data_IF_337299568795
#
_entry.id   IF_337299568795
#
_cell.length_a   1.000
_cell.length_b   1.000
_cell.length_c   1.000
_cell.angle_alpha   90.00
_cell.angle_beta   90.00
_cell.angle_gamma   90.00
#
_symmetry.space_group_name_H-M   'P 1'
#
loop_
_entity.id
_entity.type
_entity.pdbx_description
1 polymer ?
#
# COMPACT_ATOMS: atom_id res chain seq x y z
N UNK A 1 -2.57 19.35 11.94
CA UNK A 1 -2.40 18.11 11.24
C UNK A 1 -3.38 17.20 11.75
N UNK A 2 -4.23 17.46 13.06
CA UNK A 2 -4.89 16.50 13.64
C UNK A 2 -6.41 16.44 13.22
N UNK A 3 -6.60 17.08 12.30
CA UNK A 3 -7.95 17.76 11.80
C UNK A 3 -8.58 17.42 10.48
N UNK A 4 -7.71 16.38 9.74
CA UNK A 4 -7.63 15.59 8.16
C UNK A 4 -7.97 14.57 7.75
N UNK A 5 -8.66 13.78 8.20
CA UNK A 5 -8.78 12.43 8.11
C UNK A 5 -9.57 12.54 6.81
N UNK A 6 -10.26 13.49 6.92
CA UNK A 6 -11.53 13.63 5.97
C UNK A 6 -11.18 14.24 4.55
N UNK A 7 -10.00 14.61 4.14
CA UNK A 7 -10.01 15.42 2.41
C UNK A 7 -8.96 14.11 1.87
N UNK A 8 -8.43 13.06 2.45
CA UNK A 8 -7.80 11.80 1.52
C UNK A 8 -8.13 11.20 0.86
N UNK A 9 -9.66 11.17 1.22
CA UNK A 9 -10.62 10.30 -0.02
C UNK A 9 -10.94 10.61 -1.51
N UNK A 10 -9.94 12.12 -1.27
CA UNK A 10 -10.16 13.03 -2.71
C UNK A 10 -9.25 13.07 -3.59
N UNK A 11 -7.76 12.56 -2.82
CA UNK A 11 -6.63 11.86 -3.71
C UNK A 11 -6.86 10.61 -4.45
N UNK A 12 -8.08 9.38 -4.15
CA UNK A 12 -8.01 8.85 -4.69
C UNK A 12 -8.83 8.82 -5.57
N UNK A 13 -9.68 9.87 -5.34
CA UNK A 13 -10.75 10.19 -7.02
C UNK A 13 -9.80 10.78 -7.94
N UNK A 14 -8.97 11.35 -7.30
CA UNK A 14 -8.13 12.26 -8.87
C UNK A 14 -7.23 11.08 -9.26
N UNK A 15 -6.58 10.27 -8.59
CA UNK A 15 -5.87 9.13 -8.82
C UNK A 15 -6.65 8.47 -9.96
N UNK A 16 -7.75 8.24 -9.60
CA UNK A 16 -8.57 7.23 -10.92
C UNK A 16 -8.65 8.10 -11.86
N UNK A 17 -9.23 9.41 -11.95
CA UNK A 17 -9.23 10.33 -12.85
C UNK A 17 -7.59 10.29 -13.84
N UNK A 18 -6.90 10.42 -13.31
CA UNK A 18 -5.76 10.31 -14.23
C UNK A 18 -5.48 8.86 -14.59
N UNK A 19 -5.86 7.64 -14.05
CA UNK A 19 -5.42 5.99 -14.47
C UNK A 19 -6.32 6.45 -15.72
N UNK A 20 -7.72 6.73 -15.75
CA UNK A 20 -8.29 6.65 -16.59
C UNK A 20 -7.92 7.02 -17.95
N UNK A 21 -7.77 8.69 -17.80
CA UNK A 21 -6.97 9.77 -18.55
C UNK A 21 -5.58 8.62 -19.59
N UNK A 22 -4.99 8.37 -18.48
CA UNK A 22 -3.80 7.40 -19.21
C UNK A 22 -4.13 6.04 -19.94
N UNK A 23 -5.25 5.65 -19.55
CA UNK A 23 -5.78 4.37 -20.02
C UNK A 23 -6.32 4.67 -21.65
N UNK A 24 -7.14 6.13 -21.18
CA UNK A 24 -7.94 6.97 -22.62
C UNK A 24 -6.92 6.85 -23.54
N UNK A 25 -5.48 7.65 -23.68
CA UNK A 25 -4.51 8.36 -24.45
C UNK A 25 -3.66 6.88 -24.63
N UNK A 26 -3.65 5.79 -24.10
CA UNK A 26 -2.80 3.95 -24.58
C UNK A 26 -3.88 4.05 -25.03
N UNK A 27 -4.97 3.33 -24.86
CA UNK A 27 -6.11 2.03 -25.69
C UNK A 27 -7.11 3.25 -26.64
N UNK A 28 -7.11 4.23 -26.08
CA UNK A 28 -8.52 5.03 -26.73
C UNK A 28 -9.88 4.68 -26.22
N UNK A 29 -10.49 4.67 -26.88
CA UNK A 29 -12.02 4.77 -26.73
C UNK A 29 -12.31 2.80 -26.20
N UNK A 30 -10.96 2.12 -26.55
CA UNK A 30 -11.13 0.94 -26.18
C UNK A 30 -10.84 0.57 -24.66
N UNK A 31 -10.31 1.59 -24.03
CA UNK A 31 -10.03 1.59 -22.62
C UNK A 31 -11.69 0.86 -21.52
N UNK A 32 -12.86 1.17 -21.97
CA UNK A 32 -13.83 0.66 -21.54
C UNK A 32 -14.28 -1.17 -21.69
N UNK A 33 -13.51 -1.42 -23.17
CA UNK A 33 -13.76 -3.26 -22.96
C UNK A 33 -12.46 -3.91 -21.96
N UNK A 34 -11.42 -3.08 -21.39
CA UNK A 34 -10.26 -3.87 -20.68
C UNK A 34 -11.41 -3.87 -19.16
N UNK A 35 -12.71 -3.24 -18.40
CA UNK A 35 -13.36 -2.83 -17.37
C UNK A 35 -13.99 -4.47 -17.72
N UNK A 36 -14.56 -4.74 -18.82
CA UNK A 36 -15.38 -6.03 -19.30
C UNK A 36 -14.22 -7.44 -19.03
N UNK A 37 -12.73 -7.21 -19.42
CA UNK A 37 -11.85 -8.51 -19.37
C UNK A 37 -11.26 -8.40 -17.52
N UNK A 38 -11.55 -7.16 -16.44
CA UNK A 38 -11.20 -7.32 -15.44
C UNK A 38 -11.59 -8.72 -14.90
N UNK A 39 -12.18 -9.28 -15.23
CA UNK A 39 -13.22 -10.85 -14.25
C UNK A 39 -13.12 -10.71 -12.91
N UNK A 40 -13.30 -11.45 -12.77
CA UNK A 40 -13.50 -12.17 -10.84
C UNK A 40 -11.85 -11.50 -10.53
N UNK A 41 -10.72 -12.31 -10.84
CA UNK A 41 -9.45 -11.85 -10.19
C UNK A 41 -9.07 -10.48 -10.14
N UNK A 42 -9.30 -9.33 -11.29
CA UNK A 42 -9.65 -7.45 -10.93
C UNK A 42 -10.08 -7.21 -10.08
N UNK A 43 -11.59 -7.75 -10.17
CA UNK A 43 -12.24 -7.09 -9.25
C UNK A 43 -11.78 -7.72 -7.84
N UNK A 44 -11.90 -8.37 -7.14
CA UNK A 44 -10.75 -9.06 -6.30
C UNK A 44 -9.44 -8.14 -5.82
N UNK A 45 -9.14 -8.09 -6.94
CA UNK A 45 -7.64 -7.23 -6.62
C UNK A 45 -8.32 -6.01 -6.02
N UNK A 46 -8.91 -5.14 -6.96
CA UNK A 46 -9.56 -3.78 -6.69
C UNK A 46 -9.74 -3.61 -5.92
N UNK A 47 -10.52 -4.25 -5.21
CA UNK A 47 -11.48 -3.97 -4.08
C UNK A 47 -10.21 -4.55 -2.83
N UNK A 48 -9.79 -5.34 -2.92
CA UNK A 48 -8.68 -5.74 -1.73
C UNK A 48 -7.48 -4.11 -1.83
N UNK A 49 -7.41 -4.11 -3.22
CA UNK A 49 -6.57 -2.58 -2.97
C UNK A 49 -7.15 -1.38 -2.31
N UNK A 50 -8.26 -1.36 -2.37
CA UNK A 50 -9.01 -0.29 -2.09
C UNK A 50 -9.56 -0.42 -0.64
N UNK A 51 -9.64 -1.60 0.10
CA UNK A 51 -10.00 -1.87 1.23
C UNK A 51 -8.20 -1.46 1.88
N UNK A 52 -7.31 -1.91 1.37
CA UNK A 52 -6.15 -1.44 2.05
C UNK A 52 -5.61 0.35 2.13
N UNK A 53 -6.08 0.69 0.97
CA UNK A 53 -5.81 2.25 0.92
C UNK A 53 -6.54 2.88 2.12
N UNK A 54 -7.68 2.53 2.18
CA UNK A 54 -9.02 3.28 3.05
C UNK A 54 -8.26 2.95 4.77
N UNK A 55 -8.16 1.49 4.99
CA UNK A 55 -7.61 0.74 5.90
C UNK A 55 -6.19 1.53 6.50
N UNK A 56 -5.42 1.65 5.54
CA UNK A 56 -4.25 1.99 5.64
C UNK A 56 -4.61 4.06 6.41
N UNK A 57 -4.87 4.75 6.10
CA UNK A 57 -5.90 6.21 5.94
C UNK A 57 -6.71 6.16 7.75
N UNK A 58 -7.05 4.79 7.89
CA UNK A 58 -8.19 4.88 9.62
C UNK A 58 -6.77 4.30 10.04
N UNK A 59 -5.99 3.79 9.70
CA UNK A 59 -4.22 3.40 10.90
C UNK A 59 -3.76 4.46 11.23
N UNK A 60 -3.10 5.01 10.18
CA UNK A 60 -2.30 6.31 10.31
C UNK A 60 -3.05 7.35 10.96
N UNK A 61 -4.40 7.58 11.03
CA UNK A 61 -5.12 8.20 12.04
C UNK A 61 -5.76 8.41 13.27
N UNK A 62 -5.26 6.97 13.84
CA UNK A 62 -5.51 6.40 14.79
C UNK A 62 -4.45 6.15 15.82
N UNK A 63 -3.57 5.65 15.06
CA UNK A 63 -2.40 5.45 15.86
C UNK A 63 -1.28 6.21 15.24
N UNK A 64 0.41 5.84 15.59
CA UNK A 64 1.30 6.45 15.37
C UNK A 64 1.76 5.73 14.02
N UNK A 65 2.33 6.72 13.06
CA UNK A 65 2.89 6.13 11.51
C UNK A 65 4.01 4.90 11.91
N UNK A 66 4.84 4.85 12.86
CA UNK A 66 5.84 3.53 12.75
C UNK A 66 4.58 2.76 13.00
N UNK A 67 3.12 2.51 13.81
CA UNK A 67 3.01 1.21 14.01
C UNK A 67 2.20 0.92 12.66
N UNK A 68 1.51 2.00 12.14
CA UNK A 68 1.13 1.51 10.62
C UNK A 68 1.83 0.78 9.47
N UNK A 69 3.27 1.75 9.76
CA UNK A 69 4.53 1.18 8.53
C UNK A 69 4.67 -0.48 9.46
N UNK A 70 4.29 -0.50 10.34
CA UNK A 70 4.60 -1.80 10.94
C UNK A 70 3.70 -3.08 10.74
N UNK A 71 2.23 -2.46 10.66
CA UNK A 71 1.23 -3.47 10.02
C UNK A 71 1.47 -3.60 8.79
N UNK A 72 1.95 -2.77 8.16
CA UNK A 72 2.18 -3.03 6.62
C UNK A 72 3.47 -3.90 6.31
N UNK A 73 4.64 -3.76 7.17
CA UNK A 73 5.60 -5.13 6.91
C UNK A 73 5.15 -6.53 7.19
N UNK A 74 3.74 -6.73 7.41
CA UNK A 74 3.38 -8.15 7.70
C UNK A 74 2.83 -8.83 6.71
N UNK A 75 2.44 -7.31 5.02
CA UNK A 75 2.75 -8.07 4.16
C UNK A 75 3.27 -8.99 3.06
N UNK A 76 4.69 -9.05 3.24
CA UNK A 76 5.17 -10.19 2.55
C UNK A 76 4.44 -11.81 3.43
N UNK A 77 4.17 -11.66 4.27
CA UNK A 77 3.97 -12.82 5.04
C UNK A 77 2.84 -13.33 4.30
N UNK A 78 1.37 -12.01 4.53
CA UNK A 78 0.17 -12.80 3.91
C UNK A 78 0.14 -12.97 2.48
N UNK A 79 0.77 -12.11 1.86
CA UNK A 79 1.17 -12.68 0.00
C UNK A 79 1.96 -13.56 -0.08
N UNK A 80 2.87 -14.43 0.80
CA UNK A 80 3.34 -15.23 0.79
C UNK A 80 2.08 -16.79 1.21
N UNK A 81 1.83 -16.33 2.15
CA UNK A 81 0.59 -17.45 2.08
C UNK A 81 -0.49 -17.37 1.53
N UNK A 82 -1.36 -16.50 1.21
CA UNK A 82 -2.18 -16.18 0.02
C UNK A 82 -1.76 -17.29 -1.54
N UNK A 83 -0.23 -16.11 -1.68
CA UNK A 83 0.08 -17.12 -2.70
C UNK A 83 0.55 -18.60 -3.09
N UNK A 84 0.86 -19.11 -1.60
CA UNK A 84 1.29 -20.70 -1.56
C UNK A 84 -0.28 -21.17 -1.89
N UNK A 85 -1.32 -20.33 -1.14
CA UNK A 85 -2.81 -21.53 -1.11
C UNK A 85 -3.58 -21.21 -2.46
N UNK A 86 -3.33 -19.83 -3.18
CA UNK A 86 -4.02 -19.80 -4.23
C UNK A 86 -3.52 -19.88 -5.66
N UNK A 87 -2.04 -19.84 -6.17
CA UNK A 87 -1.29 -19.18 -7.17
C UNK A 87 -0.25 -21.12 -7.40
N UNK A 88 -0.14 -21.78 -5.75
CA UNK A 88 0.75 -22.86 -5.68
C UNK A 88 2.02 -22.42 -6.10
N UNK A 89 2.44 -20.89 -5.71
CA UNK A 89 4.06 -20.68 -5.68
C UNK A 89 4.72 -21.37 -4.67
N UNK A 90 6.02 -21.63 -4.63
CA UNK A 90 6.97 -22.15 -3.87
C UNK A 90 7.84 -20.90 -3.46
N UNK A 91 7.72 -20.58 -2.02
CA UNK A 91 8.82 -19.89 -1.76
C UNK A 91 9.70 -20.21 -1.40
N UNK A 92 10.82 -19.62 -1.75
CA UNK A 92 12.48 -20.17 -1.16
C UNK A 92 12.82 -19.66 0.37
N UNK A 93 13.43 -21.00 0.72
CA UNK A 93 13.59 -21.19 1.82
C UNK A 93 14.69 -19.28 2.35
N UNK A 94 15.06 -18.71 1.55
CA UNK A 94 15.82 -17.60 1.76
C UNK A 94 14.65 -16.17 1.73
N UNK A 95 13.78 -16.34 0.70
CA UNK A 95 12.91 -15.47 1.35
C UNK A 95 11.97 -15.38 2.33
N UNK A 96 12.01 -16.82 3.39
CA UNK A 96 11.62 -16.77 4.58
C UNK A 96 12.49 -16.19 5.34
N UNK A 97 13.73 -16.61 5.26
CA UNK A 97 14.74 -15.96 6.50
C UNK A 97 14.76 -14.45 6.08
N UNK A 98 14.76 -13.88 5.18
CA UNK A 98 14.39 -12.49 4.66
C UNK A 98 13.54 -11.93 5.13
N UNK A 99 11.90 -12.55 5.55
CA UNK A 99 10.86 -11.94 5.71
C UNK A 99 10.89 -12.34 7.62
N UNK A 100 11.83 -13.42 8.28
CA UNK A 100 11.83 -13.56 9.38
C UNK A 100 12.47 -12.24 10.44
N UNK A 101 13.74 -11.58 9.34
CA UNK A 101 14.42 -10.87 10.28
C UNK A 101 13.85 -9.58 10.12
N UNK A 102 13.07 -9.47 8.72
CA UNK A 102 11.81 -8.10 8.53
C UNK A 102 11.41 -7.91 9.98
N UNK A 103 10.15 -9.29 10.19
CA UNK A 103 9.60 -9.50 11.61
C UNK A 103 10.31 -8.85 12.82
N UNK A 104 11.61 -9.71 13.06
CA UNK A 104 12.13 -9.29 14.01
C UNK A 104 12.27 -7.55 14.11
N UNK A 105 12.52 -7.24 13.18
CA UNK A 105 13.07 -5.06 13.05
C UNK A 105 11.49 -5.25 13.57
N UNK A 106 10.61 -5.03 12.81
CA UNK A 106 9.22 -4.77 13.35
C UNK A 106 8.64 -4.54 14.50
N UNK A 107 9.11 -5.92 15.39
CA UNK A 107 9.02 -6.31 16.82
C UNK A 107 9.67 -5.51 17.23
N UNK A 108 10.47 -5.29 17.28
CA UNK A 108 11.38 -4.34 17.92
C UNK A 108 11.05 -2.84 17.74
N UNK A 109 10.51 -2.11 16.78
CA UNK A 109 9.50 -1.31 16.37
C UNK A 109 8.71 -0.93 17.18
N UNK A 110 7.42 -1.60 17.09
CA UNK A 110 6.49 -1.97 17.82
C UNK A 110 6.73 -1.81 19.35
N UNK A 111 7.68 -2.14 19.99
CA UNK A 111 7.90 -2.03 21.24
C UNK A 111 7.98 -1.05 21.94
N UNK A 112 8.61 -0.18 21.24
CA UNK A 112 9.78 1.16 21.24
C UNK A 112 8.23 2.36 21.32
N UNK A 113 7.17 2.17 20.74
CA UNK A 113 6.05 2.91 20.46
C UNK A 113 4.94 2.89 21.19
N UNK A 114 4.69 2.93 22.61
CA UNK A 114 4.01 2.59 23.60
C UNK A 114 2.43 3.72 24.14
N UNK A 115 3.10 4.98 23.07
CA UNK A 115 2.21 6.23 24.06
C UNK A 115 0.67 6.33 23.33
N UNK A 116 0.99 6.09 21.83
CA UNK A 116 -0.78 6.23 20.95
C UNK A 116 -1.30 5.12 20.49
N UNK A 117 -1.43 3.69 21.24
CA UNK A 117 -1.79 2.54 21.08
C UNK A 117 -3.26 2.68 21.16
N UNK A 118 -3.82 2.90 19.74
CA UNK A 118 -5.44 2.37 19.23
C UNK A 118 -5.04 0.89 18.88
N UNK A 119 -5.61 -0.11 19.49
CA UNK A 119 -6.27 -1.36 18.98
C UNK A 119 -6.90 -0.52 17.44
N UNK A 120 -8.11 0.13 17.50
CA UNK A 120 -8.39 0.28 15.90
C UNK A 120 -7.55 0.36 15.06
N UNK A 121 -6.50 1.27 15.06
CA UNK A 121 -5.75 1.89 14.67
C UNK A 121 -4.74 0.11 14.05
N UNK A 122 -4.46 -0.37 15.27
CA UNK A 122 -3.55 -1.70 14.84
C UNK A 122 -4.44 -2.39 13.52
N UNK A 123 -5.78 -2.95 14.27
CA UNK A 123 -6.49 -3.44 13.28
C UNK A 123 -6.99 -3.18 11.74
N UNK A 124 -6.55 -2.03 11.77
CA UNK A 124 -6.47 -1.25 10.27
C UNK A 124 -5.44 -1.13 9.53
N UNK A 125 -4.31 -1.18 10.39
CA UNK A 125 -3.22 -1.59 9.60
C UNK A 125 -2.54 -2.82 9.21
N UNK A 126 -3.40 -4.21 9.97
CA UNK A 126 -3.21 -5.50 9.77
C UNK A 126 -4.02 -5.06 8.39
N UNK A 127 -5.50 -4.60 8.56
CA UNK A 127 -6.43 -5.17 7.12
C UNK A 127 -5.77 -4.22 6.02
N UNK A 128 -4.97 -3.34 5.85
CA UNK A 128 -4.68 -2.81 4.82
C UNK A 128 -3.61 -3.71 4.37
N UNK A 129 -2.91 -4.12 5.09
CA UNK A 129 -1.72 -5.45 4.69
C UNK A 129 -2.45 -6.55 4.13
N UNK A 130 -3.67 -6.60 4.56
CA UNK A 130 -3.91 -8.26 4.02
C UNK A 130 -4.83 -7.80 2.75
N UNK A 131 -5.51 -6.78 2.65
CA UNK A 131 -5.72 -6.20 1.40
C UNK A 131 -4.76 -5.91 0.44
N UNK A 132 -3.78 -5.23 0.73
CA UNK A 132 -2.37 -5.34 -0.33
C UNK A 132 -1.97 -6.63 -0.66
N UNK A 133 -1.98 -7.31 0.15
CA UNK A 133 -1.42 -8.92 0.12
C UNK A 133 -2.40 -9.86 -1.15
N UNK A 134 -3.79 -9.41 -1.02
CA UNK A 134 -4.65 -9.75 -2.11
C UNK A 134 -4.88 -9.09 -3.23
N UNK A 135 -4.48 -8.07 -3.79
CA UNK A 135 -4.26 -6.83 -4.65
C UNK A 135 -2.96 -7.82 -5.26
N UNK A 136 -1.88 -7.98 -4.35
CA UNK A 136 -0.62 -8.47 -5.23
C UNK A 136 -0.74 -9.80 -5.85
N UNK A 137 -1.62 -11.10 -4.87
CA UNK A 137 -1.38 -12.07 -5.39
C UNK A 137 -2.80 -12.05 -6.64
N UNK A 138 -3.82 -11.08 -6.86
CA UNK A 138 -4.33 -11.40 -8.00
C UNK A 138 -4.23 -10.62 -9.24
N UNK A 139 -2.83 -9.88 -8.73
CA UNK A 139 -2.31 -9.85 -10.17
C UNK A 139 -1.38 -10.67 -11.05
N UNK A 140 -0.97 -11.85 -10.40
CA UNK A 140 -0.57 -12.71 -10.66
C UNK A 140 -1.67 -14.31 -11.12
N UNK A 141 -2.64 -14.02 -10.31
CA UNK A 141 -3.69 -14.77 -10.69
C UNK A 141 -3.94 -15.47 -11.95
N UNK A 142 -4.32 -14.38 -13.00
CA UNK A 142 -4.95 -14.40 -14.08
C UNK A 142 -3.78 -13.36 -14.95
N UNK A 143 -2.78 -14.17 -16.02
CA UNK A 143 -1.89 -13.35 -17.05
C UNK A 143 -2.90 -12.48 -17.68
N UNK A 144 -4.45 -12.79 -18.38
CA UNK A 144 -4.62 -11.53 -18.70
C UNK A 144 -5.55 -10.79 -18.32
N UNK A 145 -5.65 -10.65 -17.35
CA UNK A 145 -5.99 -9.36 -16.23
C UNK A 145 -5.86 -8.01 -16.47
N UNK A 146 -5.86 -7.40 -16.61
CA UNK A 146 -5.58 -5.52 -17.02
C UNK A 146 -5.47 -5.36 -15.84
N UNK A 147 -4.01 -5.30 -15.65
CA UNK A 147 -3.17 -4.60 -14.11
C UNK A 147 -3.70 -3.67 -13.76
N UNK A 148 -3.69 -2.51 -14.48
CA UNK A 148 -3.50 -1.02 -14.69
C UNK A 148 -5.24 -0.89 -14.48
N UNK A 149 -6.39 -1.29 -14.89
CA UNK A 149 -7.71 -1.55 -14.68
C UNK A 149 -8.10 -2.06 -13.30
N UNK A 150 -7.19 -3.10 -12.70
CA UNK A 150 -7.56 -3.54 -11.73
C UNK A 150 -6.96 -2.75 -10.64
N UNK A 151 -6.09 -1.46 -10.49
CA UNK A 151 -5.80 -0.37 -10.14
C UNK A 151 -7.01 0.68 -10.07
N UNK A 152 -7.41 0.78 -11.13
CA UNK A 152 -9.03 1.99 -11.58
C UNK A 152 -9.92 1.04 -10.78
N UNK A 153 -10.10 -0.02 -11.03
CA UNK A 153 -11.06 -0.64 -10.03
C UNK A 153 -10.81 -0.05 -8.75
N UNK A 154 -9.55 -0.39 -7.50
CA UNK A 154 -9.51 0.38 -6.48
C UNK A 154 -9.74 1.64 -6.37
N UNK A 155 -9.35 2.92 -7.42
CA UNK A 155 -10.07 4.40 -7.21
C UNK A 155 -11.46 4.19 -7.60
N UNK A 156 -12.03 3.85 -8.27
CA UNK A 156 -13.72 3.50 -7.85
C UNK A 156 -14.25 2.70 -6.77
N UNK A 157 -14.01 1.58 -6.09
CA UNK A 157 -14.27 1.60 -4.92
C UNK A 157 -14.30 2.21 -3.68
N UNK A 158 -12.60 2.98 -3.47
CA UNK A 158 -12.40 3.95 -2.59
C UNK A 158 -13.31 5.31 -2.70
N UNK A 159 -13.36 5.70 -4.38
CA UNK A 159 -14.43 6.89 -4.78
C UNK A 159 -15.95 6.51 -4.15
N UNK A 160 -16.31 5.68 -4.28
CA UNK A 160 -17.37 5.58 -3.50
C UNK A 160 -17.92 5.73 -1.96
N UNK A 161 -16.96 4.67 -1.40
CA UNK A 161 -16.50 4.90 0.34
C UNK A 161 -16.62 6.04 0.63
N UNK A 162 -15.59 6.80 -0.05
CA UNK A 162 -15.29 8.53 0.48
C UNK A 162 -16.59 9.11 0.15
N UNK A 163 -17.45 9.43 -1.06
CA UNK A 163 -18.29 9.77 -1.61
C UNK A 163 -19.69 9.37 -0.22
N UNK A 164 -19.79 8.46 0.30
CA UNK A 164 -21.03 7.97 1.39
C UNK A 164 -20.49 8.37 2.68
N UNK A 165 -19.09 8.47 2.54
CA UNK A 165 -18.68 9.01 3.76
C UNK A 165 -19.13 10.68 4.13
N UNK A 166 -18.60 10.83 2.89
CA UNK A 166 -18.89 12.66 2.98
C UNK A 166 -20.39 12.83 3.43
N UNK A 167 -20.87 12.07 2.41
CA UNK A 167 -22.61 12.49 2.62
C UNK A 167 -23.28 11.81 4.12
N UNK A 168 -22.78 10.73 4.61
CA UNK A 168 -23.17 10.29 5.90
C UNK A 168 -22.66 11.56 7.04
N UNK A 169 -21.84 12.33 7.13
CA UNK A 169 -20.91 13.04 7.88
C UNK A 169 -21.35 14.41 7.48
N UNK A 170 -22.37 15.09 6.89
CA UNK A 170 -22.39 16.17 5.86
C UNK A 170 -21.29 17.44 5.94
N UNK A 171 -20.27 16.86 5.33
CA UNK A 171 -19.50 17.19 5.27
C UNK A 171 -19.06 17.93 3.18
N UNK A 172 -18.16 18.96 3.26
CA UNK A 172 -18.69 19.57 1.95
C UNK A 172 -17.52 18.44 0.99
N UNK A 173 -18.16 18.88 -0.40
CA UNK A 173 -17.51 17.84 -1.17
C UNK A 173 -16.07 18.57 -2.00
N UNK A 174 -16.07 19.91 -1.58
CA UNK A 174 -14.90 20.52 -2.03
C UNK A 174 -13.74 20.97 -1.12
N UNK A 175 -12.92 20.73 -1.33
CA UNK A 175 -11.82 21.30 0.22
C UNK A 175 -10.92 22.71 -0.63
N UNK A 176 -10.22 23.45 0.63
CA UNK A 176 -10.09 24.71 0.00
C UNK A 176 -8.47 24.39 -1.28
N UNK A 177 -8.38 25.32 -2.17
CA UNK A 177 -7.61 25.42 -3.43
C UNK A 177 -6.37 24.57 -3.14
N UNK A 178 -5.68 24.84 -1.95
CA UNK A 178 -4.25 24.65 -1.15
C UNK A 178 -3.99 23.14 -1.20
N UNK A 179 -5.70 22.35 -0.08
CA UNK A 179 -5.78 20.67 0.20
C UNK A 179 -6.18 20.20 -1.37
N UNK A 180 -6.41 20.83 -1.87
CA UNK A 180 -6.95 20.05 -3.40
C UNK A 180 -5.59 19.92 -4.17
N UNK A 181 -5.04 20.55 -4.46
CA UNK A 181 -3.88 20.85 -4.86
C UNK A 181 -2.65 19.51 -4.02
N UNK A 182 -2.56 19.39 -2.62
CA UNK A 182 -1.61 18.52 -1.68
C UNK A 182 -2.62 17.01 -2.58
N UNK A 183 -3.91 16.69 -2.24
CA UNK A 183 -4.56 15.51 -2.89
C UNK A 183 -4.28 15.05 -4.01
N UNK A 184 -4.43 16.02 -4.91
CA UNK A 184 -3.98 15.79 -6.54
C UNK A 184 -2.93 15.40 -7.05
N UNK A 185 -1.83 15.99 -5.95
CA UNK A 185 -0.35 15.34 -6.19
C UNK A 185 -0.11 14.24 -5.25
N UNK A 186 -0.61 13.85 -4.35
CA UNK A 186 -0.69 12.39 -3.58
C UNK A 186 -1.50 11.28 -4.65
N UNK A 187 -2.88 12.09 -5.21
CA UNK A 187 -3.40 10.83 -6.22
C UNK A 187 -2.27 10.59 -6.87
N UNK A 188 -1.36 11.17 -7.71
CA UNK A 188 -0.45 11.38 -8.59
C UNK A 188 0.70 10.61 -8.67
N UNK A 189 1.24 10.74 -7.13
CA UNK A 189 2.62 10.18 -6.93
C UNK A 189 1.76 8.20 -6.63
N UNK A 190 0.44 8.07 -6.24
CA UNK A 190 0.21 6.84 -5.43
C UNK A 190 -0.01 6.01 -6.66
N UNK A 191 -0.63 6.75 -7.78
CA UNK A 191 -0.76 6.06 -9.04
C UNK A 191 0.49 5.41 -9.96
N UNK A 192 1.35 6.49 -9.90
CA UNK A 192 2.52 6.34 -10.39
C UNK A 192 3.36 4.61 -9.48
N UNK A 193 3.53 5.21 -8.50
CA UNK A 193 4.09 4.04 -7.48
C UNK A 193 2.92 2.86 -8.32
N UNK A 194 2.14 2.46 -7.99
CA UNK A 194 0.44 0.92 -8.14
C UNK A 194 1.27 0.73 -9.94
N UNK A 195 1.28 1.38 -10.77
CA UNK A 195 1.45 1.21 -11.82
C UNK A 195 2.91 0.73 -11.90
N UNK A 196 4.18 1.50 -11.46
CA UNK A 196 5.54 0.56 -11.08
C UNK A 196 5.30 -0.35 -11.05
N UNK A 197 4.38 -1.18 -9.41
CA UNK A 197 4.10 -2.04 -8.74
C UNK A 197 3.75 -3.12 -9.64
N UNK A 198 2.67 -2.69 -10.43
CA UNK A 198 1.73 -3.46 -11.31
C UNK A 198 2.83 -4.01 -12.66
N UNK A 199 3.82 -3.29 -12.84
CA UNK A 199 4.56 -3.47 -14.12
C UNK A 199 5.76 -4.73 -13.23
N UNK A 200 6.09 -3.95 -12.10
CA UNK A 200 7.22 -5.24 -11.46
C UNK A 200 6.69 -6.63 -11.09
N UNK A 201 5.38 -6.77 -11.07
CA UNK A 201 4.15 -8.14 -10.65
C UNK A 201 4.53 -9.09 -12.03
N UNK A 202 5.13 -8.52 -13.09
CA UNK A 202 5.15 -9.47 -14.27
C UNK A 202 6.37 -10.25 -13.89
N UNK A 203 7.77 -9.78 -13.32
CA UNK A 203 8.86 -10.14 -13.54
C UNK A 203 8.97 -11.22 -12.13
N UNK A 204 8.53 -10.87 -11.12
CA UNK A 204 8.73 -10.96 -9.94
C UNK A 204 7.42 -11.97 -8.74
N UNK A 205 8.08 -12.49 -8.09
CA UNK A 205 7.18 -13.37 -7.76
C UNK A 205 6.00 -12.23 -6.48
N UNK A 206 4.71 -13.02 -6.16
CA UNK A 206 4.39 -11.83 -5.42
C UNK A 206 4.81 -11.50 -4.22
N UNK A 207 5.06 -13.02 -3.13
CA UNK A 207 5.83 -12.63 -2.23
C UNK A 207 6.97 -11.74 -1.71
N UNK A 208 8.15 -11.97 -3.10
CA UNK A 208 9.25 -11.08 -3.03
C UNK A 208 9.09 -9.51 -3.29
N UNK A 209 7.86 -9.50 -4.46
CA UNK A 209 7.33 -8.36 -4.77
C UNK A 209 7.00 -7.14 -3.44
N UNK A 210 6.20 -7.80 -2.55
CA UNK A 210 6.22 -7.09 -1.52
C UNK A 210 6.73 -6.79 -0.33
N UNK A 211 7.83 -7.92 -0.05
CA UNK A 211 9.11 -7.78 0.38
C UNK A 211 10.01 -6.53 0.07
N UNK A 212 10.05 -6.39 -1.31
CA UNK A 212 11.01 -5.00 -1.29
C UNK A 212 9.92 -3.78 -1.49
N UNK A 213 8.53 -3.84 -1.61
CA UNK A 213 8.18 -2.53 -1.01
C UNK A 213 7.98 -2.44 0.28
N UNK A 214 8.75 -2.99 1.38
CA UNK A 214 9.41 -3.01 2.62
C UNK A 214 10.71 -1.46 2.74
N UNK A 215 10.82 -1.12 1.60
CA UNK A 215 11.41 0.13 1.30
C UNK A 215 10.96 0.89 1.66
N UNK A 216 9.42 1.39 1.55
CA UNK A 216 8.83 2.17 1.79
C UNK A 216 8.48 2.59 3.04
N UNK A 217 8.83 1.58 3.78
CA UNK A 217 8.47 1.32 5.48
C UNK A 217 9.95 2.45 5.96
N UNK A 218 11.32 2.06 5.31
CA UNK A 218 12.62 2.92 5.34
C UNK A 218 12.19 3.88 4.83
N UNK A 219 12.21 3.82 3.65
CA UNK A 219 12.04 5.56 3.38
C UNK A 219 10.53 6.66 3.68
N UNK A 220 9.55 5.69 4.35
CA UNK A 220 8.98 6.82 5.94
C UNK A 220 9.40 7.13 6.85
N UNK A 221 10.01 6.32 7.30
CA UNK A 221 10.61 6.77 7.93
C UNK A 221 11.74 7.73 8.50
N UNK A 222 12.48 7.38 6.99
CA UNK A 222 13.49 8.76 6.95
C UNK A 222 12.75 9.72 6.42
N UNK A 223 11.78 9.85 5.33
CA UNK A 223 10.68 11.00 5.74
C UNK A 223 10.33 12.24 6.80
N UNK A 224 9.89 10.92 7.37
CA UNK A 224 9.61 11.69 8.65
C UNK A 224 10.23 11.80 10.31
N UNK A 225 11.20 11.61 9.77
CA UNK A 225 12.75 12.36 10.24
C UNK A 225 13.38 13.64 9.87
N UNK A 226 12.94 13.93 8.85
CA UNK A 226 13.42 15.23 7.91
C UNK A 226 12.47 16.28 8.22
N UNK A 227 13.23 17.79 8.50
CA UNK A 227 12.14 18.45 9.11
C UNK A 227 11.71 19.46 7.81
N UNK A 228 11.82 18.93 6.71
CA UNK A 228 11.41 19.54 5.72
C UNK A 228 9.64 19.92 5.29
N UNK A 229 8.98 18.97 6.35
CA UNK A 229 7.38 19.21 6.23
C UNK A 229 6.87 19.61 7.53
N UNK A 230 7.83 19.98 8.59
CA UNK A 230 7.19 20.76 9.68
C UNK A 230 7.14 19.52 10.57
N UNK A 231 6.94 18.41 9.95
CA UNK A 231 7.00 16.72 11.36
C UNK A 231 8.23 16.49 11.62
N UNK A 232 8.15 17.15 13.07
CA UNK A 232 9.74 16.69 14.00
C UNK A 232 9.45 15.11 14.72
N UNK A 233 9.33 13.84 13.67
CA UNK A 233 8.81 12.99 14.97
C UNK A 233 10.65 13.06 14.98
N UNK A 234 11.15 12.79 16.29
CA UNK A 234 12.73 12.23 16.29
C UNK A 234 12.81 10.45 16.77
N UNK A 235 12.89 10.00 15.50
CA UNK A 235 12.91 8.43 15.59
C UNK A 235 13.39 8.01 16.41
N UNK A 236 12.55 7.01 17.98
CA UNK A 236 13.07 6.50 18.63
C UNK A 236 14.13 5.08 18.68
N UNK A 237 15.29 4.89 19.60
CA UNK A 237 16.01 4.01 19.40
C UNK A 237 15.95 2.67 18.52
N UNK A 238 13.91 2.18 19.17
CA UNK A 238 13.55 0.90 18.68
C UNK A 238 13.43 0.88 17.46
N UNK A 239 12.91 2.34 16.96
CA UNK A 239 12.56 2.69 15.09
C UNK A 239 14.01 2.31 14.46
N UNK A 240 15.01 3.12 15.13
CA UNK A 240 16.28 3.26 14.41
C UNK A 240 16.80 1.37 14.15
N UNK A 241 17.01 0.52 15.53
CA UNK A 241 16.91 -0.39 15.57
C UNK A 241 16.48 -1.99 14.45
N UNK A 242 14.88 -1.31 15.06
CA UNK A 242 14.15 -2.39 13.64
C UNK A 242 14.30 -1.78 12.00
N UNK A 243 14.43 -0.73 12.02
CA UNK A 243 14.84 -0.36 10.29
C UNK A 243 16.33 -0.33 10.34
N UNK A 244 17.62 -0.78 10.79
CA UNK A 244 18.43 -1.75 10.54
C UNK A 244 17.76 -3.26 10.28
N UNK A 245 17.48 -3.54 11.32
CA UNK A 245 16.90 -4.96 10.72
C UNK A 245 16.40 -5.11 9.17
N UNK A 246 15.25 -4.48 9.01
CA UNK A 246 14.81 -4.23 7.78
C UNK A 246 15.49 -4.24 6.44
N UNK A 247 16.35 -2.93 6.94
CA UNK A 247 17.41 -2.95 5.60
C UNK A 247 18.55 -3.72 5.47
N UNK A 248 18.74 -4.98 6.81
CA UNK A 248 19.74 -5.96 6.77
C UNK A 248 18.92 -7.14 5.80
N UNK A 249 17.74 -6.90 5.91
CA UNK A 249 16.82 -8.31 5.74
C UNK A 249 16.48 -7.81 3.69
N UNK A 250 16.39 -6.36 3.30
CA UNK A 250 16.02 -6.54 2.31
C UNK A 250 17.56 -6.58 1.27
N UNK A 251 18.77 -6.08 2.02
CA UNK A 251 20.11 -6.19 1.42
C UNK A 251 20.07 -7.88 1.32
N UNK A 252 20.15 -9.09 2.11
CA UNK A 252 20.27 -10.40 2.32
C UNK A 252 19.17 -10.38 1.11
N UNK A 253 18.12 -10.42 0.76
CA UNK A 253 17.76 -10.59 0.30
C UNK A 253 17.72 -10.28 -1.68
N UNK A 254 18.25 -8.90 -1.46
CA UNK A 254 19.29 -8.42 -2.87
C UNK A 254 20.66 -9.04 -3.01
N UNK A 255 21.54 -9.65 -2.10
CA UNK A 255 22.25 -10.67 -2.42
C UNK A 255 22.24 -11.65 -3.56
N UNK A 256 20.92 -12.37 -2.68
CA UNK A 256 20.83 -13.72 -2.77
C UNK A 256 20.41 -13.45 -4.48
N UNK A 257 19.37 -12.72 -4.68
CA UNK A 257 18.74 -12.81 -6.28
C UNK A 257 19.94 -12.21 -6.89
N UNK A 258 20.74 -12.00 -6.60
CA UNK A 258 22.19 -11.67 -7.83
C UNK A 258 23.05 -12.76 -8.00
N UNK A 259 22.59 -13.70 -7.04
CA UNK A 259 23.61 -15.00 -7.62
C UNK A 259 22.53 -16.65 -7.91
N UNK A 260 21.72 -15.81 -8.49
CA UNK A 260 20.48 -17.13 -8.56
C UNK A 260 20.38 -16.56 -9.93
#
# INVERSE_FOLDING_TARGET
>A
IRDQPRSRGLGDVYKRQILNLYLYFEEGINFYKNYKKVGKSGLVGGIGLGIAMISFIYSITNTTAAITLLCLAAMPFFTALLAFLLLKEKISLNVWISMIIATIGIIIMAVGNTEKNSLIGFVFGLTSSIGFSIFSVTLRWRKETPKFTTVAVAGLFCFVIATIMILANNQPFFATSYNSAMFSLHGIIVCLGLILYSIGSKAIQAAELTLLSLTEVIGGIFWVWLPLFGINEIPSSNTIIGGFFLFVSLFYYSLIMRWN
#
